data_IF_034423783381
#
_entry.id   IF_034423783381
#
_cell.length_a   1.000
_cell.length_b   1.000
_cell.length_c   1.000
_cell.angle_alpha   90.00
_cell.angle_beta   90.00
_cell.angle_gamma   90.00
#
_symmetry.space_group_name_H-M   'P 1'
#
loop_
_entity.id
_entity.type
_entity.pdbx_description
1 polymer ?
#
# COMPACT_ATOMS: atom_id res chain seq x y z
N UNK A 1 12.85 17.42 15.66
CA UNK A 1 11.70 17.32 14.23
C UNK A 1 10.78 16.86 14.29
N UNK A 2 9.54 17.16 13.51
CA UNK A 2 8.51 16.22 13.27
C UNK A 2 9.06 15.28 12.41
N UNK A 3 8.82 14.21 12.12
CA UNK A 3 8.81 13.55 10.89
C UNK A 3 7.77 13.73 9.73
N UNK A 4 7.88 13.89 8.26
CA UNK A 4 6.98 14.04 7.59
C UNK A 4 6.95 12.32 6.75
N UNK A 5 5.57 12.08 6.83
CA UNK A 5 5.46 10.59 6.24
C UNK A 5 4.08 10.74 5.44
N UNK A 6 4.99 10.17 3.97
CA UNK A 6 4.13 9.94 2.83
C UNK A 6 2.78 8.57 2.88
N UNK A 7 1.84 9.08 3.06
CA UNK A 7 1.05 7.87 2.86
C UNK A 7 0.36 7.99 1.34
N UNK A 8 0.60 6.63 0.48
CA UNK A 8 0.73 6.46 -1.04
C UNK A 8 -1.00 5.36 -1.13
N UNK A 9 -1.87 5.26 -1.17
CA UNK A 9 -3.31 4.50 -1.32
C UNK A 9 -4.61 5.25 -1.69
N UNK A 10 -5.66 4.61 -1.64
CA UNK A 10 -6.87 5.06 -1.76
C UNK A 10 -7.09 5.63 -0.23
N UNK A 11 -8.31 6.23 -1.29
CA UNK A 11 -8.96 7.01 0.13
C UNK A 11 -9.97 6.66 0.03
N UNK A 12 -10.83 6.59 1.68
CA UNK A 12 -11.88 5.92 2.10
C UNK A 12 -12.62 7.06 2.67
N UNK A 13 -13.92 7.01 2.17
CA UNK A 13 -15.23 8.13 1.96
C UNK A 13 -15.81 7.76 3.85
N UNK A 14 -15.51 6.38 4.25
CA UNK A 14 -16.04 6.06 5.69
C UNK A 14 -14.99 6.61 6.63
N UNK A 15 -13.55 6.67 6.43
CA UNK A 15 -12.63 7.35 7.33
C UNK A 15 -12.08 6.20 8.03
N UNK A 16 -12.60 4.97 7.80
CA UNK A 16 -11.84 3.98 8.53
C UNK A 16 -10.66 3.15 7.76
N UNK A 17 -10.55 3.58 6.75
CA UNK A 17 -9.18 2.84 6.18
C UNK A 17 -8.70 3.94 4.73
N UNK A 18 -7.86 3.52 4.34
CA UNK A 18 -6.82 4.02 3.49
C UNK A 18 -5.98 5.40 4.01
N UNK A 19 -5.96 6.44 2.81
CA UNK A 19 -4.94 7.68 3.78
C UNK A 19 -5.51 8.02 4.50
N UNK A 20 -7.36 7.78 4.98
CA UNK A 20 -7.76 8.93 6.39
C UNK A 20 -7.43 7.50 7.23
N UNK A 21 -6.90 6.53 7.35
CA UNK A 21 -6.88 6.11 8.74
C UNK A 21 -5.19 6.32 8.49
N UNK A 22 -4.57 6.55 7.67
CA UNK A 22 -2.88 6.57 7.58
C UNK A 22 -2.89 7.45 8.35
N UNK A 23 -3.61 8.48 7.82
CA UNK A 23 -3.08 10.65 8.46
C UNK A 23 -3.52 10.84 9.97
N UNK A 24 -4.95 9.85 10.46
CA UNK A 24 -5.28 9.80 11.93
C UNK A 24 -4.07 9.17 12.74
N UNK A 25 -3.53 7.69 12.29
CA UNK A 25 -1.97 7.15 12.21
C UNK A 25 -1.13 7.99 12.62
N UNK A 26 -0.92 8.59 11.89
CA UNK A 26 0.61 9.22 11.59
C UNK A 26 0.28 10.49 12.92
N UNK A 27 -0.79 11.28 12.37
CA UNK A 27 -0.88 12.45 13.20
C UNK A 27 -1.07 12.37 15.27
N UNK A 28 -1.54 10.70 15.41
CA UNK A 28 -1.92 10.15 16.56
C UNK A 28 -0.29 10.09 17.14
N UNK A 29 0.76 9.55 16.28
CA UNK A 29 2.12 9.53 16.71
C UNK A 29 2.91 10.50 16.79
N UNK A 30 2.44 11.52 16.19
CA UNK A 30 3.36 12.79 16.22
C UNK A 30 3.60 12.98 14.93
N UNK A 31 3.55 12.44 14.13
CA UNK A 31 3.78 12.65 12.70
C UNK A 31 3.22 13.78 11.83
N UNK A 32 3.38 14.37 10.97
CA UNK A 32 3.11 14.89 9.58
C UNK A 32 2.74 14.36 8.47
N UNK A 33 1.66 14.02 7.96
CA UNK A 33 1.01 13.56 7.39
C UNK A 33 0.47 14.06 5.88
N UNK A 34 1.43 13.27 4.92
CA UNK A 34 1.56 13.53 3.44
C UNK A 34 0.77 12.51 3.04
N UNK A 35 -0.03 12.41 2.07
CA UNK A 35 -0.90 11.98 1.31
C UNK A 35 -0.54 12.31 -0.55
N UNK A 36 -0.83 11.25 -1.45
CA UNK A 36 -0.70 10.53 -3.03
C UNK A 36 -2.24 9.77 -2.47
N UNK A 37 -3.23 9.78 -3.82
CA UNK A 37 -4.24 9.50 -3.77
C UNK A 37 -4.01 8.26 -5.16
N UNK A 38 -4.78 7.35 -4.76
CA UNK A 38 -4.35 5.51 -5.70
C UNK A 38 -5.77 5.78 -6.45
N UNK A 39 -6.51 5.86 -5.76
CA UNK A 39 -8.30 5.76 -6.13
C UNK A 39 -9.01 6.36 -5.01
N UNK A 40 -10.51 7.05 -5.78
CA UNK A 40 -11.41 7.35 -4.85
C UNK A 40 -12.41 5.73 -4.48
N UNK A 41 -13.21 6.13 -3.25
CA UNK A 41 -14.12 4.68 -3.33
C UNK A 41 -15.26 5.81 -2.78
N UNK A 42 -16.48 5.44 -3.19
CA UNK A 42 -17.78 5.28 -2.12
C UNK A 42 -17.58 4.32 -1.33
N UNK A 43 -17.37 4.01 -0.32
CA UNK A 43 -16.90 3.25 0.77
C UNK A 43 -17.51 3.92 2.00
N UNK A 44 -18.40 2.72 3.24
CA UNK A 44 -18.82 2.82 4.59
C UNK A 44 -17.99 1.38 5.31
N UNK A 45 -18.84 1.58 6.49
CA UNK A 45 -18.43 0.39 7.43
C UNK A 45 -19.13 -0.75 6.60
N UNK A 46 -19.66 -1.53 6.08
CA UNK A 46 -20.28 -2.07 5.20
C UNK A 46 -19.76 -2.88 4.04
N UNK A 47 -19.17 -1.82 3.07
CA UNK A 47 -18.69 -2.81 1.87
C UNK A 47 -18.17 -0.91 0.97
N UNK A 48 -17.81 -1.58 -0.43
CA UNK A 48 -17.30 -0.42 -1.37
C UNK A 48 -18.39 -0.75 -2.16
N UNK A 49 -18.97 0.44 -2.28
CA UNK A 49 -19.99 0.50 -3.39
C UNK A 49 -19.61 0.74 -4.40
N UNK A 50 -18.60 1.50 -4.80
CA UNK A 50 -17.75 2.33 -6.21
C UNK A 50 -16.55 2.64 -5.75
N UNK A 51 -15.47 2.58 -7.35
CA UNK A 51 -14.02 2.77 -6.94
C UNK A 51 -14.22 3.56 -8.22
N UNK A 52 -13.08 5.09 -8.18
CA UNK A 52 -12.97 5.55 -9.07
C UNK A 52 -11.30 5.74 -9.26
N UNK A 53 -10.47 5.31 -9.99
CA UNK A 53 -9.19 5.14 -10.10
C UNK A 53 -8.59 6.80 -10.68
N UNK A 54 -7.69 7.04 -10.11
CA UNK A 54 -7.24 7.79 -10.54
C UNK A 54 -6.03 7.87 -11.62
N UNK A 55 -6.05 8.82 -12.75
CA UNK A 55 -5.22 8.34 -13.57
C UNK A 55 -4.12 8.79 -13.37
N UNK A 56 -2.91 7.84 -14.17
CA UNK A 56 -1.43 7.77 -13.60
C UNK A 56 -0.75 8.64 -13.90
N UNK A 57 -1.10 9.74 -14.77
CA UNK A 57 -0.40 10.94 -15.04
C UNK A 57 -0.38 12.08 -14.07
N UNK A 58 -1.94 11.76 -12.98
CA UNK A 58 -2.41 12.95 -12.09
C UNK A 58 -1.54 12.59 -11.07
N UNK A 59 -1.67 10.71 -10.71
CA UNK A 59 -0.88 10.21 -9.69
C UNK A 59 0.75 10.54 -9.91
N UNK A 60 1.65 10.73 -10.81
CA UNK A 60 2.54 10.97 -10.93
C UNK A 60 2.56 12.34 -10.83
N UNK A 61 2.02 13.54 -11.12
CA UNK A 61 1.78 14.50 -10.71
C UNK A 61 1.84 14.64 -9.03
N UNK A 62 0.65 14.61 -8.25
CA UNK A 62 1.17 14.17 -7.27
C UNK A 62 2.38 13.66 -6.01
N UNK A 63 2.98 13.23 -6.48
CA UNK A 63 4.33 12.50 -6.26
C UNK A 63 5.23 13.48 -6.71
N UNK A 64 5.19 14.00 -7.62
CA UNK A 64 6.29 15.31 -8.14
C UNK A 64 6.05 15.96 -6.81
N UNK A 65 5.13 16.90 -6.86
CA UNK A 65 4.29 18.04 -6.08
C UNK A 65 4.56 18.10 -4.69
N UNK A 66 4.46 16.94 -4.00
CA UNK A 66 4.67 17.00 -2.86
C UNK A 66 5.90 16.42 -2.51
N UNK A 67 6.79 15.52 -3.17
CA UNK A 67 8.55 15.23 -3.41
C UNK A 67 9.70 16.49 -3.52
N UNK A 68 9.10 17.19 -4.57
CA UNK A 68 9.45 18.60 -4.48
C UNK A 68 9.66 19.57 -3.88
N UNK A 69 9.12 19.80 -2.85
CA UNK A 69 8.91 20.91 -2.27
C UNK A 69 9.03 20.15 -0.52
N UNK A 70 8.55 19.43 -0.22
CA UNK A 70 8.43 18.43 1.54
C UNK A 70 9.14 17.43 1.16
N UNK A 71 10.47 17.58 2.46
CA UNK A 71 10.92 16.54 2.45
C UNK A 71 10.21 15.12 3.06
N UNK A 72 10.64 13.70 2.52
CA UNK A 72 9.62 12.76 3.34
C UNK A 72 10.71 12.20 4.24
N UNK A 73 10.32 11.79 5.26
CA UNK A 73 11.40 10.89 6.14
C UNK A 73 10.97 9.36 6.27
N UNK A 74 9.52 8.90 5.91
CA UNK A 74 9.65 7.76 5.82
C UNK A 74 8.16 7.09 4.47
N UNK A 75 7.95 6.19 4.15
CA UNK A 75 6.99 6.33 2.59
C UNK A 75 6.01 4.95 3.55
N UNK A 76 4.70 5.07 3.96
CA UNK A 76 3.78 4.14 3.36
C UNK A 76 2.72 3.21 2.29
N UNK A 77 2.55 2.18 1.71
CA UNK A 77 2.53 2.54 0.30
C UNK A 77 1.13 1.09 1.02
N UNK A 78 -0.26 1.73 0.55
CA UNK A 78 -1.59 0.88 0.71
C UNK A 78 -2.12 0.48 -0.72
N UNK A 79 -3.38 0.46 -0.71
CA UNK A 79 -4.14 -0.32 -2.13
C UNK A 79 -3.73 0.90 -2.90
N UNK A 80 -3.33 -0.15 -4.26
CA UNK A 80 -2.94 0.61 -5.29
C UNK A 80 -3.98 0.64 -6.53
N UNK A 81 -4.47 -0.67 -6.68
CA UNK A 81 -5.40 -1.30 -7.13
C UNK A 81 -5.44 -1.67 -8.50
N UNK A 82 -4.25 -1.19 -9.72
CA UNK A 82 -3.81 -1.61 -10.61
C UNK A 82 -2.25 -1.88 -11.06
N UNK A 83 -1.76 -2.82 -11.80
CA UNK A 83 -0.47 -2.94 -12.30
C UNK A 83 0.29 -2.04 -12.50
N UNK A 84 -0.51 -0.83 -13.42
CA UNK A 84 0.77 0.30 -13.83
C UNK A 84 0.61 1.47 -12.77
N UNK A 85 -0.41 1.61 -11.55
CA UNK A 85 0.02 2.05 -10.58
C UNK A 85 0.97 1.67 -9.77
N UNK A 86 0.76 0.46 -9.56
CA UNK A 86 1.81 -0.31 -9.04
C UNK A 86 3.20 -0.11 -9.40
N UNK A 87 3.48 -0.08 -10.81
CA UNK A 87 4.99 -0.19 -11.44
C UNK A 87 5.17 1.39 -10.78
N UNK A 88 4.47 2.86 -11.64
CA UNK A 88 4.28 4.03 -11.25
C UNK A 88 5.02 4.29 -9.97
N UNK A 89 4.16 3.60 -9.01
CA UNK A 89 4.67 4.02 -7.71
C UNK A 89 6.00 3.25 -7.29
N UNK A 90 6.54 2.19 -7.34
CA UNK A 90 7.51 1.45 -7.44
C UNK A 90 8.64 2.34 -8.59
N UNK A 91 8.18 2.49 -9.20
CA UNK A 91 9.30 3.47 -10.17
C UNK A 91 9.88 4.75 -8.97
N UNK A 92 8.93 5.29 -8.75
CA UNK A 92 9.24 6.42 -7.41
C UNK A 92 9.97 6.27 -6.48
N UNK A 93 9.61 5.00 -6.19
CA UNK A 93 10.26 4.50 -4.86
C UNK A 93 11.67 4.13 -4.92
N UNK A 94 11.73 3.73 -5.83
CA UNK A 94 13.37 3.24 -6.02
C UNK A 94 14.40 4.46 -5.93
N UNK A 95 14.13 5.66 -6.17
CA UNK A 95 14.57 7.24 -6.12
C UNK A 95 14.68 7.58 -4.27
N UNK A 96 14.20 6.71 -3.55
CA UNK A 96 14.02 6.86 -2.08
C UNK A 96 14.73 5.91 -0.66
N UNK A 97 15.48 7.26 -0.45
CA UNK A 97 16.63 6.30 0.26
C UNK A 97 16.10 5.87 1.88
N UNK A 98 14.64 6.00 2.45
CA UNK A 98 13.86 6.27 3.32
C UNK A 98 13.32 5.11 3.74
N UNK A 99 12.48 4.68 5.17
CA UNK A 99 12.13 3.76 5.42
C UNK A 99 10.94 3.63 4.52
N UNK A 100 10.25 2.15 3.63
CA UNK A 100 9.17 2.28 2.89
C UNK A 100 8.45 0.74 3.71
N UNK A 101 6.95 1.46 4.10
CA UNK A 101 6.29 0.23 5.05
C UNK A 101 5.32 -0.07 3.52
N UNK A 102 5.13 -1.28 3.32
CA UNK A 102 4.39 -1.72 2.19
C UNK A 102 3.37 -2.42 3.06
N UNK A 103 1.68 -2.37 2.83
CA UNK A 103 0.84 -2.74 3.28
C UNK A 103 -0.18 -3.66 2.00
N UNK A 104 0.66 -4.91 1.30
CA UNK A 104 -0.21 -5.81 0.58
C UNK A 104 -2.06 -5.77 0.30
N UNK A 105 -2.17 -4.90 0.51
CA UNK A 105 -3.88 -4.96 0.11
C UNK A 105 -4.39 -5.73 -1.03
N UNK A 106 -4.78 -6.76 -0.74
CA UNK A 106 -5.43 -7.33 -1.75
C UNK A 106 -7.06 -7.53 -1.65
N UNK A 107 -7.57 -7.57 -0.63
CA UNK A 107 -9.09 -8.07 -0.47
C UNK A 107 -9.50 -7.14 0.58
N UNK A 108 -10.56 -6.20 0.29
CA UNK A 108 -11.31 -5.37 1.15
C UNK A 108 -11.36 -6.00 2.59
N UNK A 109 -12.10 -5.53 3.71
CA UNK A 109 -12.77 -6.16 4.70
C UNK A 109 -13.40 -6.57 4.46
N UNK A 110 -14.33 -6.32 3.75
CA UNK A 110 -16.00 -6.87 3.05
C UNK A 110 -15.78 -8.08 2.47
N UNK A 111 -14.75 -8.55 2.02
CA UNK A 111 -14.45 -9.90 1.28
C UNK A 111 -14.41 -9.28 -0.07
N UNK A 112 -14.65 -8.02 -0.56
CA UNK A 112 -14.41 -8.09 -2.01
C UNK A 112 -12.54 -7.73 -2.34
N UNK A 113 -12.32 -8.72 -3.17
CA UNK A 113 -11.26 -8.25 -4.35
C UNK A 113 -10.89 -6.88 -5.06
N UNK A 114 -10.10 -6.57 -4.27
CA UNK A 114 -9.71 -5.22 -5.01
C UNK A 114 -8.15 -5.58 -5.89
N UNK A 115 -7.41 -6.55 -6.01
CA UNK A 115 -6.44 -7.12 -6.91
C UNK A 115 -6.51 -7.91 -7.61
N UNK A 116 -6.52 -8.20 -9.02
CA UNK A 116 -6.66 -9.41 -9.87
C UNK A 116 -4.99 -9.80 -10.02
N UNK A 117 -4.66 -10.80 -10.34
CA UNK A 117 -4.09 -11.78 -10.62
C UNK A 117 -2.73 -10.98 -10.96
N UNK A 118 -2.54 -9.90 -11.94
CA UNK A 118 -1.67 -9.12 -12.73
C UNK A 118 -1.04 -8.00 -11.94
N UNK A 119 -1.95 -7.93 -10.79
CA UNK A 119 -1.41 -6.51 -9.49
C UNK A 119 -0.55 -7.78 -8.90
N UNK A 120 -1.13 -8.85 -8.20
CA UNK A 120 -0.52 -9.32 -7.31
C UNK A 120 0.93 -9.56 -8.11
N UNK A 121 1.49 -9.88 -9.13
CA UNK A 121 2.42 -9.68 -10.10
C UNK A 121 3.57 -8.89 -9.63
N UNK A 122 2.53 -7.62 -10.13
CA UNK A 122 3.14 -6.51 -10.41
C UNK A 122 3.80 -5.98 -9.07
N UNK A 123 2.93 -6.27 -7.93
CA UNK A 123 3.30 -6.03 -6.46
C UNK A 123 4.19 -6.65 -6.00
N UNK A 124 4.50 -7.98 -6.33
CA UNK A 124 5.51 -9.06 -5.88
C UNK A 124 6.88 -8.75 -6.81
N UNK A 125 6.85 -8.02 -8.15
CA UNK A 125 7.99 -8.32 -8.34
C UNK A 125 8.53 -6.84 -9.02
N UNK A 126 7.75 -5.53 -8.45
CA UNK A 126 8.14 -4.44 -8.76
C UNK A 126 8.03 -3.33 -7.30
N UNK A 127 7.18 -4.11 -6.66
CA UNK A 127 7.12 -2.95 -5.16
C UNK A 127 7.34 -3.40 -4.02
N UNK A 128 7.76 -5.13 -3.65
CA UNK A 128 8.08 -5.59 -2.33
C UNK A 128 9.59 -5.38 -2.31
N UNK A 129 10.56 -5.20 -3.89
CA UNK A 129 12.18 -4.77 -3.62
C UNK A 129 12.53 -3.84 -2.91
N UNK A 130 11.33 -2.65 -3.33
CA UNK A 130 11.55 -1.49 -2.49
C UNK A 130 11.10 -1.72 -1.00
N UNK A 131 10.62 -1.96 -0.38
CA UNK A 131 10.29 -2.53 0.82
C UNK A 131 10.83 -2.28 2.17
N UNK A 132 11.04 -2.13 2.92
CA UNK A 132 11.42 -2.00 4.44
C UNK A 132 11.09 -2.91 4.96
N UNK A 133 9.84 -2.85 4.69
CA UNK A 133 8.80 -4.11 6.02
C UNK A 133 7.63 -3.79 5.30
N UNK A 134 7.11 -5.31 5.13
CA UNK A 134 6.21 -5.59 4.54
C UNK A 134 5.06 -6.22 5.52
N UNK A 135 3.77 -6.14 5.81
CA UNK A 135 2.49 -6.18 6.63
C UNK A 135 1.53 -7.09 6.02
N UNK A 136 1.92 -8.42 5.51
CA UNK A 136 0.64 -9.22 4.82
C UNK A 136 0.12 -9.79 5.64
N UNK A 137 -1.65 -10.23 5.84
CA UNK A 137 -2.54 -10.91 6.85
C UNK A 137 -2.01 -12.47 6.18
N UNK A 138 -2.63 -13.18 6.35
CA UNK A 138 -1.78 -14.78 6.12
C UNK A 138 -2.69 -14.84 4.80
N UNK A 139 -4.24 -14.46 4.02
CA UNK A 139 -4.32 -14.27 2.95
C UNK A 139 -3.94 -13.88 1.87
N UNK A 140 -2.87 -12.28 2.33
CA UNK A 140 -2.39 -11.58 1.29
C UNK A 140 -1.06 -12.53 1.49
N UNK A 141 -0.40 -12.96 2.23
CA UNK A 141 0.87 -13.86 2.50
C UNK A 141 0.51 -14.96 1.26
N UNK A 142 -0.37 -15.60 1.47
CA UNK A 142 -0.69 -16.73 0.64
C UNK A 142 -0.85 -16.42 -0.91
N UNK A 143 -1.13 -14.96 -1.28
CA UNK A 143 -1.34 -14.84 -2.75
C UNK A 143 -0.20 -14.68 -2.99
N UNK A 144 0.58 -13.94 -2.54
CA UNK A 144 2.29 -13.30 -2.57
C UNK A 144 2.72 -14.92 -3.23
N UNK A 145 2.76 -15.19 -2.25
CA UNK A 145 3.57 -16.67 -2.65
C UNK A 145 2.78 -17.92 -3.06
N UNK A 146 1.52 -17.49 -3.55
CA UNK A 146 1.15 -18.74 -4.56
C UNK A 146 0.88 -19.77 -3.74
N UNK A 147 0.73 -19.94 -2.45
CA UNK A 147 0.29 -21.28 -1.98
C UNK A 147 -0.81 -20.97 -1.23
N UNK A 148 -1.30 -22.19 -0.30
CA UNK A 148 -2.50 -22.20 0.92
C UNK A 148 -2.13 -21.34 1.76
N UNK A 149 -2.84 -20.70 2.53
CA UNK A 149 -2.66 -20.30 3.65
C UNK A 149 -2.01 -21.01 4.80
N UNK A 150 -1.49 -20.37 5.67
CA UNK A 150 -0.84 -20.19 7.24
C UNK A 150 -1.59 -21.12 7.90
N UNK A 151 -1.87 -22.44 8.06
CA UNK A 151 -2.38 -22.94 9.10
C UNK A 151 -1.75 -23.17 10.85
N UNK A 152 -0.82 -22.48 10.64
CA UNK A 152 0.23 -23.13 12.34
C UNK A 152 1.23 -22.20 12.32
N UNK A 153 1.72 -21.72 13.76
CA UNK A 153 2.26 -20.73 13.77
C UNK A 153 3.85 -21.57 12.83
N UNK A 154 4.43 -22.39 12.46
CA UNK A 154 5.23 -23.07 11.68
C UNK A 154 5.22 -22.62 10.51
N UNK A 155 4.35 -23.10 9.92
CA UNK A 155 3.64 -22.58 8.39
C UNK A 155 3.74 -21.13 8.45
N UNK A 156 3.32 -20.03 9.28
CA UNK A 156 3.07 -19.03 9.28
C UNK A 156 4.65 -18.31 9.44
N UNK A 157 5.14 -18.75 10.26
CA UNK A 157 6.62 -18.95 10.41
C UNK A 157 8.03 -18.90 8.90
N UNK A 158 7.25 -20.08 8.52
CA UNK A 158 8.05 -20.32 6.93
C UNK A 158 7.53 -19.38 5.57
N UNK A 159 6.18 -18.89 5.83
CA UNK A 159 5.85 -17.84 4.81
C UNK A 159 6.60 -16.38 5.47
N UNK A 160 6.50 -16.42 6.13
CA UNK A 160 7.35 -14.88 6.57
C UNK A 160 8.60 -15.06 6.30
N UNK A 161 9.53 -15.95 6.07
CA UNK A 161 10.65 -16.19 5.44
C UNK A 161 10.73 -15.63 3.98
N UNK A 162 9.58 -16.80 3.11
CA UNK A 162 9.37 -16.57 1.96
C UNK A 162 9.10 -15.50 1.20
N UNK A 163 8.43 -14.75 2.22
CA UNK A 163 7.76 -13.26 1.87
C UNK A 163 9.37 -12.66 2.31
N UNK A 164 9.70 -12.52 3.45
CA UNK A 164 11.36 -11.49 2.97
C UNK A 164 12.69 -12.33 1.92
N UNK A 165 12.20 -13.22 1.66
CA UNK A 165 13.00 -13.55 -0.03
C UNK A 165 12.74 -13.35 -1.45
N UNK A 166 11.47 -12.45 -1.26
CA UNK A 166 10.80 -11.62 -2.24
C UNK A 166 11.54 -10.17 -2.25
N UNK A 167 12.41 -10.04 -1.79
CA UNK A 167 12.42 -8.11 -1.83
C UNK A 167 13.05 -8.04 -0.27
#
# INVERSE_FOLDING_TARGET
MIANILTIAGSDSGGGAGIQADLKAISATGGYGLSVITALTAQNTVGVDAIYPVAIDFLKAQLESVSRDIRIDAIKVGMLGTPDVTVAVADFLSGFDGPIVVDPVMVAKSGDRLLHADAVAALRDALLPCATLVTPNLPEAADLLGTSEASSKESMTEHAKQVVALG
#
